data_IF_160937451481
#
_entry.id   IF_160937451481
#
_cell.length_a   1.000
_cell.length_b   1.000
_cell.length_c   1.000
_cell.angle_alpha   90.00
_cell.angle_beta   90.00
_cell.angle_gamma   90.00
#
_symmetry.space_group_name_H-M   'P 1'
#
loop_
_entity.id
_entity.type
_entity.pdbx_description
1 polymer ?
#
# COMPACT_ATOMS: atom_id res chain seq x y z
N UNK A 1 4.69 8.46 14.68
CA UNK A 1 4.26 10.14 14.95
C UNK A 1 4.51 10.96 13.85
N UNK A 2 4.18 12.43 13.95
CA UNK A 2 4.46 13.47 13.00
C UNK A 2 5.68 14.62 13.84
N UNK A 3 6.91 14.69 13.29
CA UNK A 3 7.65 15.63 13.82
C UNK A 3 7.49 17.05 12.91
N UNK A 4 7.60 17.65 14.01
CA UNK A 4 7.28 19.11 13.31
C UNK A 4 8.66 20.10 14.06
N UNK A 5 8.89 21.06 13.48
CA UNK A 5 10.48 21.93 13.74
C UNK A 5 9.67 23.13 14.38
N UNK A 6 8.83 23.99 13.74
CA UNK A 6 7.95 25.02 14.31
C UNK A 6 6.97 24.32 15.40
N UNK A 7 6.44 24.71 16.12
CA UNK A 7 5.57 25.05 17.53
C UNK A 7 4.23 25.59 16.79
N UNK A 8 4.07 26.24 16.09
CA UNK A 8 3.30 26.86 14.88
C UNK A 8 3.23 26.75 13.66
N UNK A 9 2.60 25.90 13.07
CA UNK A 9 2.68 25.92 11.31
C UNK A 9 1.30 25.44 10.95
N UNK A 10 1.20 26.43 9.43
CA UNK A 10 0.15 25.54 9.03
C UNK A 10 -0.34 23.62 8.67
N UNK A 11 0.81 23.23 8.51
CA UNK A 11 1.02 21.70 8.57
C UNK A 11 0.33 21.17 10.23
N UNK A 12 1.09 21.51 10.95
CA UNK A 12 0.95 21.27 12.50
C UNK A 12 -0.75 20.86 12.29
N UNK A 13 -1.34 22.33 12.59
CA UNK A 13 -2.52 22.69 12.84
C UNK A 13 -3.41 21.50 11.54
N UNK A 14 -3.20 21.26 10.25
CA UNK A 14 -3.97 20.65 9.21
C UNK A 14 -3.91 19.34 9.79
N UNK A 15 -3.27 18.46 10.20
CA UNK A 15 -2.74 17.09 10.91
C UNK A 15 -3.17 17.25 11.84
N UNK A 16 -3.11 18.37 12.94
CA UNK A 16 -3.78 18.09 14.26
C UNK A 16 -5.59 17.92 14.12
N UNK A 17 -6.19 18.55 13.63
CA UNK A 17 -7.56 18.70 12.58
C UNK A 17 -7.94 17.41 12.35
N UNK A 18 -6.76 16.80 11.38
CA UNK A 18 -7.07 16.13 10.48
C UNK A 18 -7.28 14.37 11.19
N UNK A 19 -6.33 14.65 12.25
CA UNK A 19 -6.29 13.35 13.25
C UNK A 19 -7.34 13.10 14.12
N UNK A 20 -7.59 14.36 14.40
CA UNK A 20 -9.11 14.67 15.54
C UNK A 20 -9.88 14.57 14.48
N UNK A 21 -10.22 14.79 13.32
CA UNK A 21 -11.65 14.44 12.20
C UNK A 21 -12.00 12.53 12.43
N UNK A 22 -10.38 11.81 11.72
CA UNK A 22 -9.91 10.92 11.40
C UNK A 22 -10.74 10.10 12.96
N UNK A 23 -10.27 10.39 14.34
CA UNK A 23 -10.47 9.75 15.01
C UNK A 23 -12.41 9.65 15.69
N UNK A 24 -13.06 11.01 15.41
CA UNK A 24 -14.37 11.32 15.82
C UNK A 24 -15.15 10.26 14.39
N UNK A 25 -14.56 10.53 13.28
CA UNK A 25 -15.40 9.01 11.81
C UNK A 25 -15.19 8.07 12.25
N UNK A 26 -14.12 7.18 13.04
CA UNK A 26 -13.34 6.30 13.79
C UNK A 26 -14.73 5.67 14.48
N UNK A 27 -15.33 6.79 15.50
CA UNK A 27 -16.37 6.74 16.60
C UNK A 27 -15.65 5.45 17.59
N UNK A 28 -16.11 4.19 18.05
CA UNK A 28 -16.12 3.18 18.70
C UNK A 28 -14.99 2.52 18.22
N UNK A 29 -14.57 2.27 16.62
CA UNK A 29 -13.11 1.67 15.85
C UNK A 29 -12.29 2.53 16.52
N UNK A 30 -11.87 3.65 16.93
CA UNK A 30 -10.92 4.47 17.27
C UNK A 30 -9.81 3.81 18.21
N UNK A 31 -8.31 3.32 17.83
CA UNK A 31 -7.46 2.81 17.90
C UNK A 31 -6.84 3.35 19.37
N UNK A 32 -7.01 4.64 19.83
CA UNK A 32 -7.12 5.24 20.97
C UNK A 32 -6.79 6.92 20.41
N UNK A 33 -6.19 7.92 21.47
CA UNK A 33 -6.25 9.50 21.11
C UNK A 33 -4.89 9.87 20.34
N UNK A 34 -5.19 10.79 19.80
CA UNK A 34 -3.85 11.55 19.56
C UNK A 34 -3.28 12.40 20.69
N UNK A 35 -2.10 12.38 20.39
CA UNK A 35 -1.08 13.20 21.29
C UNK A 35 -0.45 13.90 20.71
N UNK A 36 -0.35 15.40 21.54
CA UNK A 36 0.61 16.84 20.84
C UNK A 36 1.93 16.68 21.96
N UNK A 37 2.85 16.51 21.56
CA UNK A 37 3.73 16.25 22.67
C UNK A 37 5.23 17.23 22.51
N UNK A 38 5.95 17.88 23.68
CA UNK A 38 7.18 18.01 23.17
C UNK A 38 8.12 17.15 23.26
N UNK A 39 9.43 17.55 22.24
CA UNK A 39 10.38 16.86 21.84
C UNK A 39 11.63 17.41 22.93
N UNK A 40 11.44 16.54 24.14
CA UNK A 40 12.67 16.40 25.38
C UNK A 40 14.55 17.21 24.62
N UNK A 41 15.07 18.34 24.77
CA UNK A 41 16.66 17.97 24.42
C UNK A 41 17.21 16.73 25.01
N UNK A 42 18.02 16.19 24.31
CA UNK A 42 18.34 14.96 24.48
C UNK A 42 17.63 13.51 25.22
N UNK A 43 16.34 13.45 24.46
CA UNK A 43 15.50 12.49 24.74
C UNK A 43 16.38 11.27 23.96
N UNK A 44 16.38 9.90 23.99
CA UNK A 44 16.77 8.97 23.41
C UNK A 44 15.97 8.66 21.88
N UNK A 45 15.13 9.25 21.55
CA UNK A 45 14.52 9.69 20.04
C UNK A 45 15.41 9.58 19.20
N UNK A 46 15.55 9.21 18.05
CA UNK A 46 15.82 9.44 16.96
C UNK A 46 16.10 10.41 16.14
N UNK A 47 14.95 11.14 16.45
CA UNK A 47 14.85 12.55 15.53
C UNK A 47 16.09 13.20 16.32
N UNK A 48 16.53 14.49 14.95
CA UNK A 48 17.37 15.62 15.22
C UNK A 48 16.69 16.65 16.01
N UNK A 49 17.62 17.67 17.26
CA UNK A 49 17.25 17.94 18.51
C UNK A 49 16.17 19.29 17.19
N UNK A 50 16.19 19.64 16.00
CA UNK A 50 15.91 20.53 14.98
C UNK A 50 14.27 20.56 15.85
N UNK A 51 13.68 19.33 15.70
CA UNK A 51 12.32 19.13 15.85
C UNK A 51 12.03 19.22 17.50
N UNK A 52 11.00 19.88 17.73
CA UNK A 52 10.64 20.14 19.01
C UNK A 52 9.45 19.92 19.56
N UNK A 53 8.22 19.59 18.46
CA UNK A 53 6.47 18.70 18.84
C UNK A 53 6.64 17.65 17.85
N UNK A 54 6.05 16.70 18.31
CA UNK A 54 5.13 15.33 17.83
C UNK A 54 4.14 15.38 18.02
N UNK A 55 3.00 15.23 17.06
CA UNK A 55 1.91 14.42 16.83
C UNK A 55 2.03 13.39 16.91
N UNK A 56 1.20 12.42 18.00
CA UNK A 56 1.48 11.07 17.75
C UNK A 56 -0.03 10.64 17.68
N UNK A 57 -0.56 9.91 17.19
CA UNK A 57 -1.55 9.05 16.93
C UNK A 57 -1.57 7.67 16.36
N UNK A 58 -2.61 6.79 16.68
CA UNK A 58 -2.21 5.26 16.32
C UNK A 58 -3.35 4.52 15.06
N UNK A 59 -2.70 3.73 14.16
CA UNK A 59 -3.11 3.46 13.13
C UNK A 59 -2.79 1.51 13.14
N UNK A 60 -3.25 1.16 12.09
CA UNK A 60 -3.33 -0.11 12.20
C UNK A 60 -2.00 -0.78 11.59
N UNK A 61 -1.12 -1.66 11.76
CA UNK A 61 0.06 -2.26 11.14
C UNK A 61 -0.74 -3.47 10.68
N UNK A 62 -0.19 -3.84 9.84
CA UNK A 62 -0.61 -5.19 9.18
C UNK A 62 0.54 -5.99 8.55
N UNK A 63 0.59 -6.48 8.40
CA UNK A 63 1.73 -8.02 8.17
C UNK A 63 0.85 -8.96 7.04
N UNK A 64 0.70 -8.27 5.75
CA UNK A 64 -0.02 -8.62 4.84
C UNK A 64 0.63 -10.31 4.41
N UNK A 65 1.88 -10.81 4.69
CA UNK A 65 2.26 -12.18 4.48
C UNK A 65 1.06 -12.86 4.95
N UNK A 66 1.15 -13.08 6.30
CA UNK A 66 0.61 -13.17 7.39
C UNK A 66 -0.67 -13.33 7.28
N UNK A 67 -0.97 -12.39 6.87
CA UNK A 67 -2.88 -12.41 6.90
C UNK A 67 -3.53 -13.02 5.51
N UNK A 68 -2.39 -12.98 4.38
CA UNK A 68 -2.35 -13.89 3.41
C UNK A 68 -2.50 -15.25 3.67
N UNK A 69 -1.42 -15.63 4.23
CA UNK A 69 -1.49 -17.01 5.19
C UNK A 69 -2.51 -17.70 5.94
N UNK A 70 -2.73 -17.06 6.38
CA UNK A 70 -4.25 -16.78 7.10
C UNK A 70 -5.51 -17.12 6.39
N UNK A 71 -5.50 -16.20 5.70
CA UNK A 71 -6.76 -17.09 4.42
C UNK A 71 -6.76 -17.71 3.94
N UNK A 72 -5.60 -18.13 3.38
CA UNK A 72 -5.29 -19.46 2.63
C UNK A 72 -5.75 -20.83 3.15
N UNK A 73 -5.20 -20.33 4.38
CA UNK A 73 -5.44 -21.58 6.14
C UNK A 73 -7.30 -21.21 5.96
N UNK A 74 -7.82 -20.75 6.19
CA UNK A 74 -9.21 -20.87 6.27
C UNK A 74 -10.20 -20.99 5.66
N UNK A 75 -9.39 -20.63 3.98
CA UNK A 75 -10.43 -21.31 2.86
C UNK A 75 -9.86 -22.73 2.56
N UNK A 76 -8.97 -23.43 3.10
CA UNK A 76 -8.73 -24.89 3.06
C UNK A 76 -9.75 -25.25 4.36
N UNK A 77 -9.56 -24.78 5.50
CA UNK A 77 -11.09 -25.03 6.09
C UNK A 77 -12.54 -24.97 6.09
N UNK A 78 -12.79 -24.20 4.89
CA UNK A 78 -14.01 -24.51 3.84
C UNK A 78 -14.15 -25.30 2.95
N UNK A 79 -12.86 -26.03 2.61
CA UNK A 79 -13.08 -27.34 1.75
C UNK A 79 -12.97 -26.01 0.09
N UNK A 80 -12.24 -25.12 0.04
CA UNK A 80 -12.15 -24.24 -1.16
C UNK A 80 -10.35 -24.85 -1.54
N UNK A 81 -10.46 -25.63 -3.01
CA UNK A 81 -9.26 -26.05 -3.72
C UNK A 81 -8.43 -24.76 -3.71
N UNK A 82 -7.28 -24.63 -4.00
CA UNK A 82 -6.28 -23.72 -3.88
C UNK A 82 -4.72 -24.83 -4.57
N UNK A 83 -4.86 -24.07 -5.84
CA UNK A 83 -3.95 -24.37 -6.65
C UNK A 83 -2.44 -23.40 -6.38
N UNK A 84 -1.60 -24.28 -5.37
CA UNK A 84 -0.75 -23.12 -6.18
C UNK A 84 0.03 -23.56 -7.22
N UNK A 85 1.03 -22.52 -7.83
CA UNK A 85 2.29 -22.49 -8.60
C UNK A 85 1.50 -23.57 -10.01
N UNK A 86 0.32 -22.93 -10.41
CA UNK A 86 -0.61 -23.03 -11.33
C UNK A 86 -0.97 -21.76 -12.50
N UNK A 87 -0.30 -22.15 -13.36
CA UNK A 87 -0.54 -21.00 -14.73
C UNK A 87 -1.38 -21.06 -15.42
N UNK A 88 -2.53 -19.96 -15.78
CA UNK A 88 -3.84 -20.22 -16.10
C UNK A 88 -3.52 -19.92 -17.55
N UNK A 89 -3.40 -20.70 -18.45
CA UNK A 89 -3.43 -20.58 -20.18
C UNK A 89 -3.89 -19.86 -20.69
N UNK A 90 -5.24 -20.05 -20.50
CA UNK A 90 -6.35 -19.10 -21.37
C UNK A 90 -7.65 -19.29 -20.41
N UNK A 91 -8.52 -18.02 -20.64
CA UNK A 91 -9.94 -17.83 -20.25
C UNK A 91 -11.11 -17.42 -21.18
N UNK A 92 -12.40 -17.48 -21.01
CA UNK A 92 -13.21 -16.61 -21.35
C UNK A 92 -14.15 -16.18 -20.76
N UNK A 93 -15.13 -15.23 -21.66
CA UNK A 93 -16.36 -14.93 -20.72
C UNK A 93 -17.29 -15.62 -20.84
N UNK A 94 -17.76 -17.26 -21.36
CA UNK A 94 -18.49 -17.56 -20.87
C UNK A 94 -18.30 -18.63 -19.97
N UNK A 95 -16.89 -18.80 -19.18
CA UNK A 95 -16.81 -19.28 -17.90
C UNK A 95 -15.69 -20.52 -18.45
N UNK A 96 -15.10 -20.65 -19.40
CA UNK A 96 -14.31 -22.01 -19.56
C UNK A 96 -13.00 -20.57 -19.11
N UNK A 97 -12.15 -21.80 -18.22
CA UNK A 97 -11.00 -21.79 -18.26
C UNK A 97 -9.82 -22.61 -18.38
N UNK A 98 -9.28 -22.91 -19.16
CA UNK A 98 -8.25 -23.45 -20.25
C UNK A 98 -9.41 -24.50 -20.74
N UNK A 99 -9.26 -26.20 -20.02
CA UNK A 99 -10.63 -26.90 -20.53
C UNK A 99 -11.60 -26.99 -19.48
N UNK A 100 -11.99 -26.62 -18.60
CA UNK A 100 -13.04 -26.05 -16.94
C UNK A 100 -13.79 -25.58 -17.56
N UNK A 101 -15.22 -25.77 -17.53
CA UNK A 101 -15.66 -24.68 -17.17
C UNK A 101 -16.10 -24.44 -15.57
N UNK A 102 -16.68 -23.06 -15.35
CA UNK A 102 -17.19 -22.60 -14.22
C UNK A 102 -18.70 -21.38 -14.51
N UNK A 103 -19.17 -21.53 -13.43
CA UNK A 103 -20.06 -20.38 -13.15
C UNK A 103 -19.45 -18.83 -13.34
N UNK A 104 -18.85 -18.74 -12.84
CA UNK A 104 -18.20 -17.58 -12.56
C UNK A 104 -16.87 -17.61 -12.79
N UNK A 105 -16.13 -16.93 -13.56
CA UNK A 105 -14.28 -16.56 -13.26
C UNK A 105 -14.58 -15.48 -12.91
N UNK A 106 -14.00 -14.81 -11.41
CA UNK A 106 -13.39 -13.82 -10.62
C UNK A 106 -11.65 -13.16 -11.22
N UNK A 107 -11.41 -12.73 -11.62
CA UNK A 107 -9.83 -12.07 -12.07
C UNK A 107 -9.99 -11.08 -11.26
N UNK A 108 -8.81 -11.40 -9.85
CA UNK A 108 -8.30 -10.63 -9.08
C UNK A 108 -6.73 -10.55 -9.04
N UNK A 109 -6.08 -10.54 -10.29
CA UNK A 109 -4.64 -10.58 -10.75
C UNK A 109 -4.10 -9.39 -10.08
N UNK A 110 -4.75 -8.07 -9.70
CA UNK A 110 -4.02 -6.76 -9.51
C UNK A 110 -3.37 -6.42 -10.35
N UNK A 111 -2.18 -6.21 -10.74
CA UNK A 111 -1.86 -5.09 -12.06
C UNK A 111 -1.82 -6.28 -12.72
N UNK A 112 -1.80 -7.22 -13.12
CA UNK A 112 -1.99 -7.84 -14.46
C UNK A 112 -3.34 -8.11 -14.77
N UNK A 113 -4.60 -7.28 -13.97
CA UNK A 113 -5.91 -7.89 -14.99
C UNK A 113 -5.70 -7.13 -16.08
N UNK A 114 -5.65 -6.00 -16.77
CA UNK A 114 -4.92 -5.12 -17.95
C UNK A 114 -4.47 -6.40 -19.21
N UNK A 115 -3.59 -6.76 -18.76
CA UNK A 115 -2.57 -7.92 -19.52
C UNK A 115 -3.13 -9.18 -19.89
N UNK A 116 -4.01 -9.59 -19.17
CA UNK A 116 -4.38 -11.15 -18.88
C UNK A 116 -6.13 -10.70 -19.50
N UNK A 117 -6.39 -9.92 -19.85
CA UNK A 117 -7.48 -9.11 -20.72
C UNK A 117 -7.32 -9.17 -22.28
N UNK A 118 -6.76 -8.04 -22.28
CA UNK A 118 -5.73 -8.32 -23.87
C UNK A 118 -5.01 -9.45 -24.16
N UNK A 119 -4.39 -10.80 -23.41
CA UNK A 119 -3.89 -11.94 -24.05
C UNK A 119 -4.98 -12.55 -24.49
N UNK A 120 -6.08 -12.37 -23.35
CA UNK A 120 -7.57 -13.33 -24.06
C UNK A 120 -8.06 -12.46 -25.14
N UNK A 121 -7.90 -11.54 -25.48
CA UNK A 121 -9.25 -10.40 -27.00
C UNK A 121 -9.77 -10.23 -25.75
N UNK A 122 -9.87 -10.01 -24.92
CA UNK A 122 -10.93 -9.72 -23.79
C UNK A 122 -11.26 -7.80 -23.50
N UNK A 123 -12.01 -6.99 -24.07
CA UNK A 123 -11.88 -5.67 -24.35
C UNK A 123 -11.67 -5.30 -22.77
N UNK A 124 -10.60 -4.74 -22.06
CA UNK A 124 -10.77 -3.87 -21.10
C UNK A 124 -11.48 -1.98 -20.88
N UNK A 125 -12.19 -2.38 -19.97
CA UNK A 125 -13.29 -1.20 -19.79
C UNK A 125 -12.78 0.05 -18.91
N UNK A 126 -11.19 0.11 -18.41
CA UNK A 126 -10.31 0.74 -17.85
C UNK A 126 -8.93 0.54 -18.16
N UNK A 127 -7.83 1.93 -18.48
CA UNK A 127 -6.73 1.75 -18.38
C UNK A 127 -6.27 1.76 -16.71
N UNK A 128 -5.14 1.13 -16.86
CA UNK A 128 -4.25 1.31 -15.41
C UNK A 128 -2.90 1.78 -15.37
N UNK A 129 -2.57 2.69 -14.78
CA UNK A 129 -1.14 2.64 -14.51
C UNK A 129 -0.23 2.08 -13.51
N UNK A 130 0.69 1.57 -13.53
CA UNK A 130 1.81 1.06 -12.94
C UNK A 130 2.45 2.05 -11.89
N UNK A 131 2.37 2.18 -10.91
CA UNK A 131 2.81 3.18 -9.89
C UNK A 131 3.89 2.31 -9.00
N UNK A 132 5.60 2.11 -9.37
CA UNK A 132 6.21 1.25 -8.68
C UNK A 132 6.63 1.88 -6.78
N UNK A 133 6.47 0.73 -6.47
CA UNK A 133 6.86 2.03 -4.77
C UNK A 133 7.77 0.64 -4.20
N UNK A 134 9.41 1.52 -3.55
CA UNK A 134 10.38 0.51 -2.66
C UNK A 134 10.34 0.94 -1.93
N UNK A 135 10.70 0.04 -0.98
CA UNK A 135 10.74 -0.12 0.71
C UNK A 135 12.14 -0.50 0.97
N UNK A 136 12.91 -0.25 1.70
CA UNK A 136 14.84 -0.51 2.50
C UNK A 136 14.10 -1.24 3.86
N UNK A 137 14.68 -1.99 3.86
CA UNK A 137 14.87 -2.82 5.66
C UNK A 137 15.96 -2.51 5.98
N UNK A 138 16.58 -1.46 7.15
CA UNK A 138 17.36 -1.08 7.52
C UNK A 138 18.10 -1.95 8.69
N UNK A 139 19.04 -2.19 9.05
CA UNK A 139 19.60 -2.37 10.63
C UNK A 139 20.01 -1.51 11.15
N UNK A 140 18.48 -0.67 11.48
CA UNK A 140 18.06 0.82 13.13
C UNK A 140 16.70 0.09 13.68
N UNK A 141 16.96 0.25 14.58
CA UNK A 141 15.63 -0.01 15.48
C UNK A 141 15.22 1.55 15.83
N UNK A 142 14.17 1.35 15.50
CA UNK A 142 13.23 2.81 16.01
C UNK A 142 11.60 1.89 16.67
N UNK A 143 11.72 2.73 18.17
CA UNK A 143 10.16 2.24 19.16
C UNK A 143 8.66 2.63 18.39
N UNK A 144 8.92 3.61 17.54
CA UNK A 144 7.15 3.98 17.12
C UNK A 144 7.61 4.38 15.43
N UNK A 145 6.86 3.90 14.80
CA UNK A 145 6.55 4.56 13.59
C UNK A 145 6.59 5.78 13.43
N UNK A 146 6.72 6.72 12.38
CA UNK A 146 7.51 7.55 11.94
C UNK A 146 6.87 8.41 10.51
N UNK A 147 6.16 9.21 10.52
CA UNK A 147 5.54 9.94 9.14
C UNK A 147 6.47 10.98 9.16
N UNK A 148 7.10 11.27 7.88
CA UNK A 148 7.81 12.47 7.61
C UNK A 148 7.59 12.78 6.01
N UNK A 149 7.89 14.02 5.86
CA UNK A 149 7.70 14.42 4.47
C UNK A 149 9.36 14.29 3.61
N UNK A 150 9.19 13.47 2.56
CA UNK A 150 10.40 13.73 1.42
C UNK A 150 11.15 14.94 1.06
N UNK A 151 12.58 14.79 1.23
CA UNK A 151 13.52 16.25 0.48
C UNK A 151 13.18 16.76 -0.53
N UNK A 152 12.80 15.97 -1.81
CA UNK A 152 12.27 16.88 -3.30
C UNK A 152 10.67 16.17 -3.75
N UNK A 153 10.12 16.05 -2.91
CA UNK A 153 8.64 15.93 -3.11
C UNK A 153 8.05 15.95 -1.91
N UNK A 154 6.70 16.65 -1.91
CA UNK A 154 5.73 16.52 -0.62
C UNK A 154 5.50 15.51 -0.43
N UNK A 155 5.89 14.67 -0.37
CA UNK A 155 5.39 12.99 -0.03
C UNK A 155 5.36 12.47 1.41
N UNK A 156 4.73 11.80 1.68
CA UNK A 156 4.93 11.37 2.87
C UNK A 156 5.71 9.54 2.60
N UNK A 157 6.61 9.52 3.38
CA UNK A 157 7.34 8.75 3.76
C UNK A 157 7.26 8.22 5.23
N UNK A 158 7.19 6.67 5.39
CA UNK A 158 6.96 5.83 6.53
C UNK A 158 8.39 5.51 6.89
N UNK A 159 8.93 5.53 8.43
CA UNK A 159 9.89 4.92 9.00
C UNK A 159 8.81 4.22 9.93
N UNK A 160 8.79 2.57 9.82
CA UNK A 160 8.22 1.43 10.71
C UNK A 160 8.64 0.66 11.75
N UNK A 161 8.58 0.10 12.60
CA UNK A 161 9.01 -0.89 13.34
C UNK A 161 8.94 -1.99 12.28
N UNK A 162 9.84 -2.86 12.36
CA UNK A 162 9.50 -4.24 11.60
C UNK A 162 10.37 -5.27 11.98
N UNK A 163 9.65 -6.32 12.84
CA UNK A 163 10.12 -7.45 13.06
C UNK A 163 12.27 -6.91 13.88
N UNK A 164 12.30 -5.86 14.92
CA UNK A 164 13.13 -5.59 15.49
C UNK A 164 14.22 -4.69 14.37
N UNK A 165 13.88 -4.60 13.32
CA UNK A 165 14.68 -3.42 12.00
C UNK A 165 13.34 -2.30 12.22
N UNK A 166 14.13 -1.70 10.85
CA UNK A 166 12.72 -0.60 10.39
C UNK A 166 12.80 -0.68 9.05
N UNK A 167 11.65 -0.63 8.76
CA UNK A 167 11.25 -0.49 7.65
C UNK A 167 11.02 0.96 6.83
N UNK A 168 11.49 1.25 5.96
CA UNK A 168 11.84 2.87 5.45
C UNK A 168 10.92 2.41 3.86
N UNK A 169 10.00 3.48 3.79
CA UNK A 169 9.43 3.58 2.24
C UNK A 169 7.77 4.32 2.61
N UNK A 170 7.20 5.01 1.35
CA UNK A 170 7.39 4.06 0.01
C UNK A 170 8.43 4.97 -0.87
N UNK A 171 8.52 4.76 -1.79
CA UNK A 171 8.83 5.48 -3.56
C UNK A 171 7.53 5.89 -3.99
N UNK A 172 7.71 6.41 -5.58
CA UNK A 172 6.11 6.39 -5.99
C UNK A 172 7.19 6.62 -7.52
N UNK A 173 7.24 5.80 -8.46
CA UNK A 173 7.61 6.01 -9.86
C UNK A 173 6.87 5.40 -10.77
N UNK A 174 6.46 5.99 -11.55
CA UNK A 174 5.85 5.16 -12.82
C UNK A 174 6.76 4.35 -13.59
N UNK A 175 5.81 3.13 -13.80
CA UNK A 175 6.58 2.01 -14.55
C UNK A 175 5.74 1.25 -15.95
N UNK A 176 6.41 1.12 -16.62
CA UNK A 176 5.72 0.84 -18.29
C UNK A 176 4.82 -0.72 -17.79
N UNK A 177 5.74 -1.72 -17.40
CA UNK A 177 5.28 -3.21 -16.65
C UNK A 177 5.13 -3.42 -15.19
N UNK A 178 4.24 -4.27 -14.65
CA UNK A 178 4.44 -4.61 -13.14
C UNK A 178 5.36 -6.20 -13.20
N UNK A 179 6.37 -6.06 -13.86
CA UNK A 179 7.08 -7.14 -13.78
C UNK A 179 7.87 -6.69 -13.34
N UNK A 180 8.76 -7.80 -12.62
CA UNK A 180 10.38 -7.67 -11.76
C UNK A 180 10.31 -6.71 -11.42
N UNK A 181 9.60 -5.58 -10.47
CA UNK A 181 10.21 -4.50 -9.90
C UNK A 181 10.56 -4.58 -8.86
N UNK A 182 12.18 -3.98 -9.07
CA UNK A 182 13.64 -3.49 -8.04
C UNK A 182 13.48 -2.33 -7.95
N UNK A 183 14.18 -1.97 -6.68
CA UNK A 183 14.86 -0.48 -6.14
C UNK A 183 15.94 -0.04 -7.14
N UNK A 184 15.75 1.27 -7.69
CA UNK A 184 16.74 1.91 -8.57
C UNK A 184 18.04 2.70 -7.17
N UNK A 185 19.12 3.24 -7.80
CA UNK A 185 20.01 3.61 -6.74
C UNK A 185 19.43 5.15 -6.77
N UNK A 186 18.77 5.68 -7.17
CA UNK A 186 18.08 7.11 -6.92
C UNK A 186 17.09 7.10 -6.08
N UNK A 187 16.03 6.29 -6.06
CA UNK A 187 14.80 6.09 -5.12
C UNK A 187 15.95 5.04 -4.39
N UNK A 188 16.42 4.09 -3.66
CA UNK A 188 17.40 4.16 -2.68
C UNK A 188 18.04 5.34 -1.98
N UNK A 189 18.99 6.35 -2.49
CA UNK A 189 19.21 7.36 -2.51
C UNK A 189 17.94 8.35 -1.73
N UNK A 190 17.31 8.57 -2.37
CA UNK A 190 16.00 9.34 -2.07
C UNK A 190 15.48 8.89 -0.52
N UNK A 191 15.33 7.47 -0.42
CA UNK A 191 14.87 7.21 0.96
C UNK A 191 15.69 7.44 2.01
N UNK A 192 17.25 7.29 1.82
CA UNK A 192 18.22 7.77 2.78
C UNK A 192 18.15 8.78 2.91
N UNK A 193 18.63 9.78 2.16
CA UNK A 193 18.57 11.19 2.24
C UNK A 193 17.69 12.08 3.20
N UNK A 194 16.06 11.19 2.51
CA UNK A 194 14.75 11.97 3.30
C UNK A 194 14.71 11.38 5.06
N UNK A 195 15.46 10.23 4.74
CA UNK A 195 15.61 9.72 6.66
C UNK A 195 16.39 10.44 7.24
N UNK A 196 17.48 10.72 6.63
CA UNK A 196 18.77 11.26 7.35
C UNK A 196 18.28 12.79 7.78
N UNK A 197 17.35 13.30 7.05
CA UNK A 197 17.15 14.70 6.98
C UNK A 197 16.54 14.78 8.09
N UNK A 198 15.65 14.07 9.11
CA UNK A 198 14.90 13.67 10.46
C UNK A 198 15.91 13.24 11.71
N UNK A 199 16.95 12.54 11.20
CA UNK A 199 17.68 11.67 11.76
C UNK A 199 18.70 12.49 13.01
N UNK A 200 18.92 12.31 14.10
CA UNK A 200 19.97 12.76 14.80
C UNK A 200 21.44 11.98 14.36
N UNK A 201 21.44 10.87 14.36
CA UNK A 201 22.84 10.32 13.51
C UNK A 201 22.37 9.49 12.58
N UNK A 202 23.28 9.96 11.49
CA UNK A 202 22.53 9.76 10.12
C UNK A 202 22.66 7.98 9.85
N UNK A 203 22.23 7.83 8.84
CA UNK A 203 22.29 6.25 8.20
C UNK A 203 23.18 6.18 7.22
N UNK A 204 23.77 4.68 6.78
CA UNK A 204 24.75 4.78 5.29
C UNK A 204 24.13 4.06 4.49
N UNK A 205 24.61 3.27 3.45
CA UNK A 205 24.37 2.15 2.78
C UNK A 205 24.37 0.97 3.23
N UNK A 206 25.75 0.94 4.15
CA UNK A 206 26.18 -0.09 5.22
C UNK A 206 24.70 -0.62 5.95
N UNK A 207 23.93 0.70 6.37
CA UNK A 207 22.57 0.17 7.40
C UNK A 207 22.06 -0.66 6.49
N UNK A 208 21.60 -1.07 5.28
CA UNK A 208 20.83 -1.52 4.66
C UNK A 208 20.73 -3.11 4.75
N UNK A 209 19.78 -3.69 4.96
CA UNK A 209 20.08 -5.17 4.88
C UNK A 209 19.21 -5.82 3.63
N UNK A 210 18.11 -5.54 3.65
CA UNK A 210 17.26 -5.60 1.94
C UNK A 210 16.40 -4.84 1.39
N UNK A 211 15.89 -5.06 0.62
CA UNK A 211 14.95 -4.09 0.02
C UNK A 211 14.24 -4.84 -0.84
N UNK A 212 12.74 -4.27 -1.56
CA UNK A 212 11.55 -5.17 -2.10
C UNK A 212 10.92 -4.06 -2.77
N UNK A 213 10.44 -3.71 -3.53
CA UNK A 213 9.32 -2.74 -4.44
C UNK A 213 8.18 -3.73 -5.16
N UNK A 214 7.51 -3.17 -5.34
CA UNK A 214 5.89 -3.70 -6.13
C UNK A 214 5.37 -2.98 -6.59
N UNK A 215 4.51 -3.12 -7.60
CA UNK A 215 3.70 -2.46 -8.32
C UNK A 215 2.18 -2.51 -8.23
N UNK A 216 1.67 -0.73 -7.90
CA UNK A 216 0.06 -0.78 -7.53
C UNK A 216 -0.48 -0.35 -8.62
N UNK A 217 -1.27 -0.67 -9.22
CA UNK A 217 -2.46 -0.64 -10.18
C UNK A 217 -3.35 0.52 -9.86
N UNK A 218 -2.90 1.84 -10.52
CA UNK A 218 -4.15 2.88 -10.52
C UNK A 218 -5.06 3.15 -11.11
N UNK A 219 -6.43 3.26 -11.28
CA UNK A 219 -7.09 3.02 -12.02
C UNK A 219 -7.10 4.82 -12.74
N UNK A 220 -6.80 4.71 -14.18
CA UNK A 220 -6.45 6.22 -14.96
C UNK A 220 -7.88 6.90 -15.04
N UNK A 221 -8.60 7.91 -14.34
CA UNK A 221 -9.36 8.39 -14.59
C UNK A 221 -9.45 9.63 -15.59
N UNK A 222 -10.09 9.62 -16.77
CA UNK A 222 -9.95 10.37 -17.59
C UNK A 222 -8.82 10.69 -18.27
N UNK A 223 -8.15 11.84 -19.13
CA UNK A 223 -7.30 11.86 -20.49
C UNK A 223 -6.46 12.64 -19.13
N UNK A 224 -6.29 13.11 -17.97
CA UNK A 224 -5.46 13.50 -17.15
C UNK A 224 -5.39 12.59 -16.40
N UNK A 225 -3.72 12.84 -16.55
CA UNK A 225 -2.60 11.35 -15.46
C UNK A 225 -2.58 11.44 -14.29
N UNK A 226 -2.93 12.61 -13.30
CA UNK A 226 -2.37 13.21 -12.71
C UNK A 226 -3.51 12.99 -11.48
N UNK A 227 -4.55 12.45 -11.70
CA UNK A 227 -5.51 12.20 -10.84
C UNK A 227 -5.71 10.62 -10.87
N UNK A 228 -5.07 9.27 -10.69
CA UNK A 228 -4.99 8.12 -10.51
C UNK A 228 -5.87 7.89 -9.32
N UNK A 229 -7.47 7.54 -9.42
CA UNK A 229 -8.03 6.84 -8.10
C UNK A 229 -7.08 5.54 -7.78
N UNK A 230 -6.89 5.46 -6.15
CA UNK A 230 -6.97 4.61 -5.36
C UNK A 230 -8.16 3.43 -5.08
N UNK A 231 -8.98 3.92 -5.86
CA UNK A 231 -10.34 2.91 -6.02
C UNK A 231 -10.79 1.56 -6.33
N UNK A 232 -11.57 1.11 -6.59
CA UNK A 232 -11.39 0.09 -7.57
C UNK A 232 -12.45 0.17 -8.40
N UNK A 233 -12.73 -0.71 -9.55
CA UNK A 233 -13.70 -1.02 -10.49
C UNK A 233 -13.54 -2.38 -11.17
N UNK A 234 -14.95 -2.73 -10.87
CA UNK A 234 -15.43 -3.86 -11.51
C UNK A 234 -16.20 -3.68 -12.88
N UNK A 235 -15.51 -4.59 -13.68
CA UNK A 235 -15.74 -5.44 -14.83
C UNK A 235 -16.63 -6.29 -15.01
N UNK A 236 -17.82 -6.70 -15.39
CA UNK A 236 -18.56 -7.63 -15.38
C UNK A 236 -19.21 -7.71 -17.05
N UNK A 237 -18.96 -9.25 -17.33
CA UNK A 237 -18.67 -9.51 -18.96
C UNK A 237 -19.26 -10.95 -18.84
N UNK A 238 -20.89 -11.16 -18.86
CA UNK A 238 -20.88 -12.63 -18.69
C UNK A 238 -20.46 -13.23 -17.53
N UNK A 239 -20.02 -14.29 -17.48
CA UNK A 239 -19.30 -14.98 -16.59
C UNK A 239 -18.29 -14.77 -15.75
N UNK A 240 -17.37 -13.53 -16.44
CA UNK A 240 -16.11 -13.44 -16.37
C UNK A 240 -16.23 -12.02 -15.55
N UNK A 241 -15.76 -11.57 -14.19
CA UNK A 241 -15.83 -10.50 -13.44
C UNK A 241 -14.30 -10.24 -12.96
N UNK A 242 -13.69 -9.25 -13.62
CA UNK A 242 -12.62 -8.38 -13.52
C UNK A 242 -12.36 -7.32 -12.42
N UNK A 243 -11.35 -6.93 -11.81
CA UNK A 243 -10.98 -6.33 -10.84
C UNK A 243 -9.92 -5.60 -11.27
N UNK A 244 -9.94 -4.22 -10.99
CA UNK A 244 -9.10 -3.47 -11.20
C UNK A 244 -8.98 -2.47 -10.20
N UNK A 245 -8.08 -2.07 -9.49
CA UNK A 245 -7.43 -1.60 -8.32
C UNK A 245 -7.63 -1.65 -7.28
N UNK A 246 -7.88 -1.04 -6.37
CA UNK A 246 -8.33 -1.88 -4.67
C UNK A 246 -7.16 -1.70 -4.06
N UNK A 247 -7.34 -2.11 -2.73
CA UNK A 247 -6.38 -1.92 -1.77
C UNK A 247 -6.58 -3.82 -0.80
N UNK A 248 -5.36 -3.63 -0.52
CA UNK A 248 -5.81 -5.19 0.40
C UNK A 248 -6.52 -4.87 1.82
N UNK A 249 -6.52 -3.46 2.66
CA UNK A 249 -7.33 -3.12 3.28
C UNK A 249 -8.83 -3.25 2.85
N UNK A 250 -9.25 -2.62 1.30
CA UNK A 250 -10.45 -2.91 0.87
C UNK A 250 -10.83 -4.09 0.56
N UNK A 251 -10.09 -5.30 0.04
CA UNK A 251 -10.53 -6.45 -0.12
C UNK A 251 -11.77 -7.61 0.64
N UNK A 252 -12.25 -7.02 1.74
CA UNK A 252 -13.28 -7.48 1.69
C UNK A 252 -14.44 -6.90 1.29
N UNK A 253 -14.59 -5.72 1.48
CA UNK A 253 -15.29 -5.22 0.85
C UNK A 253 -15.60 -5.18 -0.32
N UNK A 254 -14.74 -5.61 -1.52
CA UNK A 254 -14.47 -5.93 -2.79
C UNK A 254 -15.36 -7.19 -2.93
N UNK A 255 -15.15 -8.37 -2.08
CA UNK A 255 -15.40 -9.78 -2.03
C UNK A 255 -16.70 -9.85 -1.69
N UNK A 256 -17.76 -8.77 -1.03
CA UNK A 256 -18.83 -8.80 -0.55
C UNK A 256 -19.47 -7.87 -1.70
N UNK A 257 -18.90 -7.16 -2.57
CA UNK A 257 -19.96 -6.54 -3.80
C UNK A 257 -19.56 -7.53 -4.86
N UNK A 258 -18.86 -8.37 -5.19
CA UNK A 258 -18.64 -9.25 -6.14
C UNK A 258 -20.14 -10.72 -5.79
N UNK A 259 -19.79 -10.97 -4.60
CA UNK A 259 -21.14 -11.49 -3.72
C UNK A 259 -22.08 -11.20 -4.23
N UNK A 260 -22.73 -10.17 -4.13
CA UNK A 260 -23.89 -9.36 -4.18
C UNK A 260 -24.04 -9.55 -6.41
N UNK A 261 -23.30 -9.13 -6.92
CA UNK A 261 -23.02 -9.36 -8.43
C UNK A 261 -23.60 -10.51 -8.52
N UNK A 262 -23.00 -12.00 -8.00
CA UNK A 262 -22.98 -12.97 -8.66
C UNK A 262 -24.69 -13.61 -8.28
N UNK A 263 -25.38 -13.26 -6.56
CA UNK A 263 -26.51 -13.60 -6.15
C UNK A 263 -27.72 -13.05 -6.85
N UNK A 264 -27.81 -11.55 -7.35
CA UNK A 264 -28.36 -10.91 -8.73
C UNK A 264 -28.66 -11.38 -9.86
N UNK A 265 -27.96 -12.74 -10.11
CA UNK A 265 -28.19 -13.46 -11.46
C UNK A 265 -29.26 -14.21 -11.11
#
# INVERSE_FOLDING_TARGET
SIPFVNLISLDLLKFFFGVKLYALLAGSKSLGNSKLSFIKKNSDKVLSNNYKLELSFFDGVMDDTLLGKDLIKQAKQLDIDIFENHEISSFDINGKVDEQNFDNIILAVGPWTKILLQKNNIKSLRDIDYIKGSHLILNKQIKSGIMFTGICNSRYIFALPFKGLTLLGTTEERVESPENPSIDLSEESYLLESFNSILKNPITKKDILSSYSGVRPLIKEGTNSHKASRDFFIQKNKRLISIFGGKWTTAPSIARKIVTIINNE
#
